data_IF_239371958474
#
_entry.id   IF_239371958474
#
_cell.length_a   1.000
_cell.length_b   1.000
_cell.length_c   1.000
_cell.angle_alpha   90.00
_cell.angle_beta   90.00
_cell.angle_gamma   90.00
#
_symmetry.space_group_name_H-M   'P 1'
#
loop_
_entity.id
_entity.type
_entity.pdbx_description
1 polymer ?
#
# COMPACT_ATOMS: atom_id res chain seq x y z
N UNK A 1 31.36 15.43 35.14
CA UNK A 1 30.90 14.03 35.15
C UNK A 1 30.15 13.28 34.20
N UNK A 2 30.52 12.10 33.64
CA UNK A 2 30.15 10.85 32.81
C UNK A 2 28.54 11.05 33.25
N UNK A 3 27.66 10.59 32.25
CA UNK A 3 26.53 9.25 32.12
C UNK A 3 26.90 8.74 30.79
N UNK A 4 27.07 8.00 30.59
CA UNK A 4 27.00 6.85 29.61
C UNK A 4 25.44 6.53 30.02
N UNK A 5 24.32 6.13 29.14
CA UNK A 5 23.73 4.73 28.91
C UNK A 5 23.38 5.29 27.49
N UNK A 6 23.63 4.38 26.61
CA UNK A 6 22.75 3.42 25.83
C UNK A 6 20.87 3.59 25.25
N UNK A 7 20.84 4.12 23.76
CA UNK A 7 20.16 3.33 23.25
C UNK A 7 20.18 2.75 22.15
N UNK A 8 19.97 1.57 21.97
CA UNK A 8 20.25 0.18 21.01
C UNK A 8 20.09 0.99 19.53
N UNK A 9 20.60 1.56 18.65
CA UNK A 9 20.10 1.82 16.88
C UNK A 9 19.33 0.44 16.86
N UNK A 10 18.19 0.28 16.71
CA UNK A 10 17.68 -1.20 16.28
C UNK A 10 17.78 -0.85 14.53
N UNK A 11 18.68 -1.20 13.63
CA UNK A 11 19.26 -1.14 12.64
C UNK A 11 17.57 -1.14 12.03
N UNK A 12 16.68 -0.62 11.03
CA UNK A 12 15.62 -0.64 10.26
C UNK A 12 16.09 -1.82 9.23
N UNK A 13 15.60 -3.00 10.03
CA UNK A 13 15.85 -4.28 8.89
C UNK A 13 14.45 -4.18 8.17
N UNK A 14 14.72 -3.40 7.10
CA UNK A 14 14.11 -3.84 6.01
C UNK A 14 14.92 -5.02 5.39
N UNK A 15 13.85 -5.90 4.71
CA UNK A 15 13.87 -7.50 4.25
C UNK A 15 14.74 -6.83 3.49
N UNK A 16 15.68 -7.47 2.65
CA UNK A 16 16.06 -7.48 1.36
C UNK A 16 16.61 -8.79 0.96
N UNK A 17 16.09 -9.77 -0.34
CA UNK A 17 14.98 -9.09 -1.35
C UNK A 17 14.13 -8.79 0.32
N UNK A 18 12.93 -7.69 -0.76
CA UNK A 18 11.50 -7.83 -0.22
C UNK A 18 10.75 -9.62 0.22
N UNK A 19 10.00 -9.89 0.86
CA UNK A 19 9.36 -11.29 1.10
C UNK A 19 8.58 -10.84 0.42
N UNK A 20 8.26 -12.14 -0.13
CA UNK A 20 6.73 -12.43 -1.08
C UNK A 20 5.78 -12.52 -0.85
N UNK A 21 4.48 -11.98 -2.05
CA UNK A 21 3.33 -12.52 -0.77
C UNK A 21 2.89 -13.46 -0.61
N UNK A 22 2.60 -13.16 0.68
CA UNK A 22 1.99 -15.17 1.55
C UNK A 22 0.72 -15.62 0.77
N UNK A 23 1.64 -16.85 1.01
CA UNK A 23 0.67 -18.21 0.60
C UNK A 23 -0.89 -18.05 0.67
N UNK A 24 -1.41 -17.45 2.17
CA UNK A 24 -2.26 -17.15 2.48
C UNK A 24 -3.36 -15.87 1.42
N UNK A 25 -2.47 -14.96 1.78
CA UNK A 25 -3.08 -13.89 0.53
C UNK A 25 -3.18 -14.77 -1.04
N UNK A 26 -2.12 -14.95 -1.66
CA UNK A 26 -2.03 -15.65 -3.06
C UNK A 26 -3.55 -16.64 -2.85
N UNK A 27 -3.51 -17.17 -2.10
CA UNK A 27 -4.55 -18.22 -2.26
C UNK A 27 -5.57 -17.20 -2.07
N UNK A 28 -6.43 -16.73 -1.46
CA UNK A 28 -7.41 -15.60 -1.09
C UNK A 28 -7.25 -15.44 -2.67
N UNK A 29 -6.54 -14.67 -2.98
CA UNK A 29 -6.80 -13.40 -4.22
C UNK A 29 -7.16 -14.71 -5.75
N UNK A 30 -6.58 -15.54 -5.66
CA UNK A 30 -6.93 -16.41 -6.47
C UNK A 30 -8.13 -17.27 -7.07
N UNK A 31 -8.21 -17.93 -5.10
CA UNK A 31 -9.54 -18.63 -5.08
C UNK A 31 -10.77 -18.48 -4.72
N UNK A 32 -10.74 -17.12 -4.01
CA UNK A 32 -11.78 -16.71 -3.27
C UNK A 32 -12.16 -15.63 -4.18
N UNK A 33 -11.73 -14.72 -4.59
CA UNK A 33 -11.29 -13.46 -5.47
C UNK A 33 -11.65 -13.39 -6.78
N UNK A 34 -11.28 -14.61 -7.31
CA UNK A 34 -11.22 -15.03 -8.77
C UNK A 34 -10.26 -14.11 -9.40
N UNK A 35 -9.32 -13.38 -8.81
CA UNK A 35 -8.07 -12.44 -9.20
C UNK A 35 -7.09 -13.91 -10.21
N UNK A 36 -6.35 -12.97 -11.49
CA UNK A 36 -5.55 -13.59 -11.82
C UNK A 36 -3.81 -13.89 -11.38
N UNK A 37 -3.48 -14.80 -10.96
CA UNK A 37 -2.00 -15.01 -11.12
C UNK A 37 -0.78 -14.43 -11.88
N UNK A 38 -1.39 -14.01 -12.99
CA UNK A 38 -0.52 -12.66 -13.83
C UNK A 38 -1.15 -11.48 -13.34
N UNK A 39 -0.27 -10.99 -12.96
CA UNK A 39 -0.09 -9.19 -12.61
C UNK A 39 -0.28 -8.89 -11.07
N UNK A 40 -0.10 -10.01 -10.15
CA UNK A 40 0.52 -9.84 -8.59
C UNK A 40 2.16 -9.26 -8.66
N UNK A 41 1.95 -7.60 -8.59
CA UNK A 41 3.10 -6.46 -8.77
C UNK A 41 3.19 -5.79 -7.03
N UNK A 42 4.57 -5.88 -7.03
CA UNK A 42 4.56 -5.43 -5.59
C UNK A 42 4.93 -3.93 -5.81
N UNK A 43 4.21 -3.15 -5.43
CA UNK A 43 4.10 -1.45 -5.91
C UNK A 43 4.87 -0.61 -5.01
N UNK A 44 4.89 -1.16 -3.90
CA UNK A 44 5.69 -0.12 -2.79
C UNK A 44 6.17 -1.50 -1.78
N UNK A 45 7.16 -1.46 -0.85
CA UNK A 45 7.41 -1.73 0.65
C UNK A 45 7.92 -0.72 0.78
N UNK A 46 6.92 0.07 2.33
CA UNK A 46 7.85 0.94 3.25
C UNK A 46 7.29 0.66 4.68
N UNK A 47 7.95 1.78 5.95
CA UNK A 47 7.46 2.06 6.75
C UNK A 47 6.13 3.07 6.93
N UNK A 48 5.02 2.69 7.75
CA UNK A 48 4.08 3.81 7.53
C UNK A 48 4.45 4.86 8.38
N UNK A 49 4.08 6.21 8.21
CA UNK A 49 4.51 7.54 8.83
C UNK A 49 3.38 7.67 9.01
N UNK A 50 3.68 8.95 10.21
CA UNK A 50 2.51 9.39 11.36
C UNK A 50 1.72 9.93 10.23
N UNK A 51 1.97 10.44 9.32
CA UNK A 51 1.11 11.37 7.95
C UNK A 51 0.27 10.28 7.32
N UNK A 52 0.59 8.80 7.63
CA UNK A 52 -0.15 7.70 7.18
C UNK A 52 -1.24 7.51 8.09
N UNK A 53 -0.83 7.45 9.27
CA UNK A 53 -1.84 6.66 10.50
C UNK A 53 -2.43 7.87 11.06
N UNK A 54 -2.47 9.36 11.09
CA UNK A 54 -3.00 10.39 11.55
C UNK A 54 -4.69 10.27 11.11
N UNK A 55 -5.16 10.27 12.11
CA UNK A 55 -6.65 10.16 11.39
C UNK A 55 -7.49 11.43 10.64
N UNK A 56 -6.72 12.61 10.93
CA UNK A 56 -7.02 13.90 10.35
C UNK A 56 -6.61 14.02 8.90
N UNK A 57 -5.74 13.45 8.50
CA UNK A 57 -4.96 12.89 6.91
C UNK A 57 -5.67 11.94 6.35
N UNK A 58 -6.27 10.76 7.37
CA UNK A 58 -6.78 9.68 6.44
C UNK A 58 -6.49 9.64 5.13
N UNK A 59 -4.91 8.61 4.77
CA UNK A 59 -4.65 8.64 3.78
C UNK A 59 -3.51 7.98 3.42
N UNK A 60 -3.59 6.69 3.30
CA UNK A 60 -1.90 5.92 2.60
C UNK A 60 -0.93 6.26 1.78
N UNK A 61 0.28 7.20 1.31
CA UNK A 61 1.15 7.86 0.84
C UNK A 61 1.73 6.55 -0.03
N UNK A 62 1.75 6.94 -1.38
CA UNK A 62 2.71 6.11 -2.40
C UNK A 62 3.68 7.06 -2.87
N UNK A 63 4.80 8.09 -2.15
CA UNK A 63 5.74 8.64 -3.23
C UNK A 63 6.03 7.99 -4.23
N UNK A 64 5.94 8.31 -5.71
CA UNK A 64 6.62 7.75 -6.84
C UNK A 64 7.97 7.58 -6.69
N UNK A 65 8.90 8.03 -6.17
CA UNK A 65 10.29 7.70 -5.85
C UNK A 65 10.35 6.48 -5.37
N UNK A 66 9.43 5.86 -4.58
CA UNK A 66 9.29 4.99 -3.87
C UNK A 66 8.56 3.52 -4.87
N UNK A 67 8.00 3.64 -5.09
CA UNK A 67 7.06 3.03 -6.35
C UNK A 67 8.32 2.07 -7.25
N UNK A 68 8.26 0.91 -6.90
CA UNK A 68 9.09 -0.64 -7.84
C UNK A 68 8.26 -0.04 -9.00
N UNK A 69 7.51 -0.40 -9.62
CA UNK A 69 7.22 -0.31 -11.18
C UNK A 69 5.71 0.54 -11.09
N UNK A 70 5.66 1.24 -12.04
CA UNK A 70 4.84 1.85 -12.80
C UNK A 70 3.58 1.06 -13.45
N UNK A 71 4.53 -0.34 -14.14
CA UNK A 71 3.60 -0.65 -14.78
C UNK A 71 2.47 -2.06 -14.08
N UNK A 72 1.85 -1.82 -12.72
CA UNK A 72 0.82 -1.94 -12.59
C UNK A 72 -0.28 -1.22 -12.77
N UNK A 73 -0.63 -0.17 -13.79
CA UNK A 73 -1.67 0.37 -14.39
C UNK A 73 -1.91 0.29 -15.03
N UNK A 74 -2.94 0.27 -16.08
CA UNK A 74 -2.70 0.05 -17.68
C UNK A 74 -2.93 1.40 -18.00
N UNK A 75 -3.14 1.48 -19.52
CA UNK A 75 -2.84 3.18 -19.81
C UNK A 75 -4.19 4.07 -19.53
N UNK A 76 -5.23 3.65 -19.79
CA UNK A 76 -6.30 4.38 -19.41
C UNK A 76 -6.32 4.21 -17.92
N UNK A 77 -6.09 3.75 -17.14
CA UNK A 77 -5.68 3.82 -15.37
C UNK A 77 -5.35 5.31 -15.56
N UNK A 78 -3.86 5.11 -16.01
CA UNK A 78 -2.34 6.08 -15.56
C UNK A 78 -3.15 7.55 -16.47
N UNK A 79 -3.82 7.13 -17.43
CA UNK A 79 -4.71 8.80 -18.04
C UNK A 79 -5.80 9.24 -17.23
N UNK A 80 -6.66 8.50 -16.38
CA UNK A 80 -7.50 8.87 -15.60
C UNK A 80 -6.97 9.47 -14.06
N UNK A 81 -5.82 8.81 -13.94
CA UNK A 81 -5.31 9.60 -12.59
C UNK A 81 -4.41 10.82 -12.90
N UNK A 82 -3.83 10.72 -14.02
CA UNK A 82 -3.04 12.26 -14.61
C UNK A 82 -4.62 12.71 -15.09
N UNK A 83 -5.66 12.92 -14.82
CA UNK A 83 -6.65 13.56 -15.44
C UNK A 83 -6.95 14.49 -14.00
N UNK A 84 -6.72 13.90 -12.72
CA UNK A 84 -7.31 14.10 -11.18
C UNK A 84 -8.23 13.54 -11.40
N UNK A 85 -9.05 11.84 -12.12
CA UNK A 85 -10.28 11.44 -11.61
C UNK A 85 -9.80 9.98 -10.56
N UNK A 86 -10.48 10.36 -9.65
CA UNK A 86 -9.98 9.17 -8.57
C UNK A 86 -10.35 8.06 -9.04
N UNK A 87 -10.06 6.50 -8.64
CA UNK A 87 -10.69 5.46 -8.90
C UNK A 87 -10.67 4.80 -7.51
N UNK A 88 -12.41 3.82 -7.52
CA UNK A 88 -12.48 3.08 -6.69
C UNK A 88 -12.06 2.19 -7.22
N UNK A 89 -11.43 1.31 -6.12
CA UNK A 89 -10.61 0.23 -6.68
C UNK A 89 -10.86 -1.04 -5.36
N UNK A 90 -10.62 -2.00 -5.14
CA UNK A 90 -10.59 -3.13 -3.98
C UNK A 90 -9.79 -2.85 -3.36
N UNK A 91 -9.47 -3.26 -2.05
CA UNK A 91 -8.36 -3.46 -1.52
C UNK A 91 -8.61 -4.71 -0.25
N UNK A 92 -7.98 -5.55 -0.59
CA UNK A 92 -8.11 -6.71 0.44
C UNK A 92 -6.69 -6.51 1.74
N UNK A 93 -7.09 -6.21 2.71
CA UNK A 93 -6.13 -5.62 4.13
C UNK A 93 -5.60 -6.79 4.57
N UNK A 94 -4.75 -6.48 5.56
CA UNK A 94 -3.84 -7.60 6.47
C UNK A 94 -4.88 -8.55 7.18
N UNK A 95 -6.00 -8.42 7.50
CA UNK A 95 -6.69 -9.43 8.39
C UNK A 95 -7.58 -10.25 6.92
N UNK A 96 -7.23 -9.96 5.61
CA UNK A 96 -7.55 -10.38 4.32
C UNK A 96 -9.61 -10.45 4.56
N UNK A 97 -9.84 -9.01 4.90
CA UNK A 97 -11.23 -8.54 4.18
C UNK A 97 -11.11 -7.76 3.47
N UNK A 98 -12.05 -7.94 2.72
CA UNK A 98 -11.90 -7.14 0.83
C UNK A 98 -12.96 -5.43 1.64
N UNK A 99 -12.24 -4.34 1.18
CA UNK A 99 -13.10 -3.31 1.11
C UNK A 99 -12.67 -2.42 -0.33
N UNK A 100 -13.93 -1.32 -0.78
CA UNK A 100 -13.36 -0.34 -1.65
C UNK A 100 -12.56 0.76 -0.93
N UNK A 101 -11.88 1.08 -1.84
CA UNK A 101 -10.95 2.31 -0.90
C UNK A 101 -10.64 3.32 -2.37
N UNK A 102 -10.65 3.99 -2.22
CA UNK A 102 -10.30 5.81 -3.40
C UNK A 102 -8.75 5.67 -3.55
N UNK A 103 -8.66 5.21 -4.73
CA UNK A 103 -7.01 5.80 -4.91
C UNK A 103 -6.72 7.02 -6.34
N UNK A 104 -6.03 7.61 -5.82
CA UNK A 104 -5.82 8.78 -6.91
C UNK A 104 -4.60 9.18 -6.62
N UNK A 105 -4.01 10.01 -7.73
CA UNK A 105 -2.29 10.60 -7.80
C UNK A 105 -2.62 11.80 -7.40
N UNK A 106 -2.00 12.58 -6.49
CA UNK A 106 -1.71 14.00 -6.18
C UNK A 106 0.13 14.31 -6.89
N UNK A 107 -0.27 15.79 -7.30
CA UNK A 107 1.34 16.48 -7.65
C UNK A 107 1.25 17.59 -7.02
N UNK A 108 2.29 17.22 -6.55
CA UNK A 108 3.23 17.87 -5.57
C UNK A 108 4.45 18.89 -5.51
N UNK A 109 4.02 19.94 -6.50
CA UNK A 109 5.04 20.37 -7.53
C UNK A 109 5.84 19.77 -8.15
N UNK A 110 6.76 19.73 -7.92
CA UNK A 110 7.60 18.99 -9.46
C UNK A 110 7.94 17.00 -8.64
N UNK A 111 6.86 17.07 -7.73
CA UNK A 111 6.99 15.57 -7.56
C UNK A 111 5.04 15.00 -7.92
N UNK A 112 5.25 13.67 -7.04
CA UNK A 112 3.66 12.94 -7.19
C UNK A 112 3.76 11.91 -6.81
N UNK A 113 2.76 11.49 -5.94
CA UNK A 113 2.26 10.71 -4.89
C UNK A 113 0.61 9.86 -5.48
N UNK A 114 0.50 8.33 -5.43
CA UNK A 114 -0.42 8.08 -5.33
C UNK A 114 -1.18 7.99 -3.69
N UNK A 115 -2.24 8.12 -4.02
CA UNK A 115 -2.95 7.68 -2.44
C UNK A 115 -3.88 6.81 -2.35
N UNK A 116 -4.12 6.04 -1.05
CA UNK A 116 -5.42 5.63 -0.61
C UNK A 116 -6.23 6.17 0.10
N UNK A 117 -7.22 6.80 0.07
CA UNK A 117 -7.96 7.55 0.91
C UNK A 117 -9.18 6.63 1.56
N UNK A 118 -10.60 7.66 1.70
CA UNK A 118 -11.82 7.52 2.05
C UNK A 118 -12.20 5.84 3.09
N UNK A 119 -11.89 5.15 2.71
CA UNK A 119 -11.84 4.37 4.21
C UNK A 119 -10.39 3.98 4.83
N UNK A 120 -9.31 4.59 4.30
CA UNK A 120 -7.67 4.10 4.90
C UNK A 120 -7.81 4.31 6.60
N UNK A 121 -8.66 4.40 7.22
CA UNK A 121 -8.93 5.16 8.66
C UNK A 121 -9.58 4.07 9.31
N UNK A 122 -10.41 3.40 8.70
CA UNK A 122 -11.03 2.42 9.30
C UNK A 122 -10.09 1.04 9.03
N UNK A 123 -9.43 0.90 7.72
CA UNK A 123 -8.06 -0.21 7.42
C UNK A 123 -7.13 0.24 8.74
N UNK A 124 -6.92 1.28 9.00
CA UNK A 124 -5.83 1.11 10.46
C UNK A 124 -6.23 1.08 11.32
N UNK A 125 -7.51 1.37 11.66
CA UNK A 125 -7.91 0.78 12.44
C UNK A 125 -8.49 -0.90 12.99
N UNK A 126 -8.82 -1.35 11.85
CA UNK A 126 -9.39 -2.97 12.24
C UNK A 126 -7.94 -3.43 12.16
N UNK A 127 -6.50 -3.44 11.42
CA UNK A 127 -5.40 -4.26 11.32
C UNK A 127 -4.32 -3.16 12.08
N UNK A 128 -4.88 -2.57 13.17
CA UNK A 128 -3.92 -2.00 14.16
C UNK A 128 -2.55 -0.90 13.42
N UNK A 129 -2.88 -0.47 12.29
CA UNK A 129 -1.83 -0.25 11.68
C UNK A 129 -1.06 1.00 12.58
N UNK A 130 0.10 1.30 12.93
CA UNK A 130 1.01 2.10 13.65
C UNK A 130 1.81 2.41 13.14
N UNK A 131 2.54 3.81 13.44
CA UNK A 131 3.68 4.09 13.09
C UNK A 131 4.73 3.17 13.27
N UNK A 132 5.91 3.30 12.18
CA UNK A 132 7.14 2.38 12.49
C UNK A 132 6.87 1.08 11.51
N UNK A 133 5.42 0.82 11.73
CA UNK A 133 5.46 -0.61 10.89
C UNK A 133 5.76 -0.62 9.51
N UNK A 134 6.00 -2.02 9.06
CA UNK A 134 6.30 -1.72 7.50
C UNK A 134 5.09 -2.77 6.65
N UNK A 135 5.40 -2.15 6.04
CA UNK A 135 3.67 -2.90 4.73
C UNK A 135 4.29 -2.87 3.28
N UNK A 136 4.04 -3.79 3.00
CA UNK A 136 3.73 -3.34 1.21
C UNK A 136 2.51 -3.53 0.71
N UNK A 137 2.53 -3.38 -0.39
CA UNK A 137 1.29 -2.83 -1.02
C UNK A 137 1.68 -3.40 -2.43
N UNK A 138 0.56 -4.52 -2.58
CA UNK A 138 0.40 -5.22 -3.88
C UNK A 138 -0.63 -4.97 -5.07
N UNK A 139 -0.33 -4.68 -6.34
CA UNK A 139 -1.63 -4.45 -6.82
C UNK A 139 -1.65 -6.14 -7.72
N UNK A 140 -3.22 -6.57 -7.73
CA UNK A 140 -3.58 -7.70 -8.45
C UNK A 140 -4.90 -7.15 -9.45
N UNK A 141 -5.37 -8.21 -10.39
CA UNK A 141 -6.57 -7.98 -11.00
C UNK A 141 -8.02 -9.05 -10.83
N UNK A 142 -8.86 -8.82 -10.49
CA UNK A 142 -9.87 -9.22 -10.62
C UNK A 142 -10.86 -8.86 -11.68
N UNK A 143 -11.28 -9.74 -12.64
CA UNK A 143 -11.82 -9.69 -14.14
C UNK A 143 -11.60 -8.57 -14.17
N UNK A 144 -10.04 -7.98 -15.00
CA UNK A 144 -9.73 -6.77 -15.18
C UNK A 144 -9.57 -5.59 -14.39
N UNK A 145 -10.54 -5.37 -13.84
CA UNK A 145 -10.25 -4.19 -12.44
C UNK A 145 -8.89 -4.16 -11.68
N UNK A 146 -7.97 -2.86 -11.02
CA UNK A 146 -7.18 -2.83 -10.20
C UNK A 146 -7.94 -3.07 -9.02
N UNK A 147 -7.01 -4.00 -7.99
CA UNK A 147 -7.33 -4.27 -7.32
C UNK A 147 -5.60 -3.99 -6.44
N UNK A 148 -5.91 -3.72 -5.26
CA UNK A 148 -4.65 -3.99 -3.83
C UNK A 148 -5.14 -4.71 -2.95
N UNK A 149 -3.51 -5.53 -2.47
CA UNK A 149 -3.39 -6.50 -0.92
C UNK A 149 -2.40 -5.73 -0.30
N UNK A 150 -2.56 -5.45 0.90
CA UNK A 150 -2.09 -4.59 1.59
C UNK A 150 -1.70 -5.52 2.83
N UNK A 151 -0.15 -5.39 3.15
CA UNK A 151 0.48 -6.42 4.18
C UNK A 151 0.85 -5.38 4.83
N UNK A 152 1.09 -6.75 6.31
CA UNK A 152 1.69 -5.96 7.87
C UNK A 152 3.07 -7.17 7.97
N UNK A 153 3.94 -6.49 7.79
CA UNK A 153 5.06 -7.26 7.75
C UNK A 153 5.32 -7.56 9.19
#
# INVERSE_FOLDING_TARGET
MQHDRKGGRNRNLNPWPPPDLPPKFKQHILEEMGGTGTGLVLVIQKTIFYSDVNPTASRFSIPFSQVKTHDFLNEAEAKELAHKNPMQVCLLDPSLKQTNITFNKWVMGNTSLYVLTNTWNSVVKNNQLEKRVMVQLWSFRVNSPLCFALLKL
#
